data_IF_398465687925
#
_entry.id   IF_398465687925
#
_cell.length_a   1.000
_cell.length_b   1.000
_cell.length_c   1.000
_cell.angle_alpha   90.00
_cell.angle_beta   90.00
_cell.angle_gamma   90.00
#
_symmetry.space_group_name_H-M   'P 1'
#
loop_
_entity.id
_entity.type
_entity.pdbx_description
1 polymer ?
#
# COMPACT_ATOMS: atom_id res chain seq x y z
N UNK A 1 8.69 5.72 -11.22
CA UNK A 1 8.04 6.29 -9.93
C UNK A 1 7.68 5.30 -8.53
N UNK A 2 8.44 5.57 -7.76
CA UNK A 2 7.96 4.32 -6.55
C UNK A 2 6.38 4.03 -6.55
N UNK A 3 5.87 2.90 -6.35
CA UNK A 3 4.59 2.73 -5.92
C UNK A 3 4.71 1.73 -4.56
N UNK A 4 3.65 2.60 -3.70
CA UNK A 4 3.20 2.00 -2.32
C UNK A 4 2.07 1.58 -2.24
N UNK A 5 1.75 0.59 -2.23
CA UNK A 5 0.22 -0.19 -2.09
C UNK A 5 0.19 -0.64 -0.60
N UNK A 6 -1.21 -0.23 -0.11
CA UNK A 6 -1.98 0.10 1.10
C UNK A 6 -3.25 -1.05 1.67
N UNK A 7 -3.21 -2.16 1.91
CA UNK A 7 -4.48 -2.29 2.00
C UNK A 7 -4.99 -3.16 3.48
N UNK A 8 -6.00 -2.95 3.97
CA UNK A 8 -6.56 -3.79 4.99
C UNK A 8 -7.65 -4.91 4.52
N UNK A 9 -7.72 -5.99 5.41
CA UNK A 9 -8.70 -7.05 5.32
C UNK A 9 -9.85 -6.51 5.47
N UNK A 10 -10.42 -5.02 6.15
CA UNK A 10 -12.02 -4.96 6.73
C UNK A 10 -11.82 -4.14 5.84
N UNK A 11 -11.21 -3.46 4.59
CA UNK A 11 -11.81 -2.35 3.67
C UNK A 11 -11.34 -1.19 3.33
N UNK A 12 -11.60 -0.53 2.57
CA UNK A 12 -10.65 0.54 1.64
C UNK A 12 -10.43 1.79 2.79
N UNK A 13 -12.15 2.06 3.39
CA UNK A 13 -11.65 3.59 4.00
C UNK A 13 -10.46 3.51 5.23
N UNK A 14 -10.71 2.37 6.06
CA UNK A 14 -9.21 2.28 7.08
C UNK A 14 -7.73 2.12 5.97
N UNK A 15 -7.74 2.27 5.08
CA UNK A 15 -6.75 1.80 4.07
C UNK A 15 -5.93 3.26 3.52
N UNK A 16 -7.19 4.05 3.56
CA UNK A 16 -7.06 5.40 3.33
C UNK A 16 -6.23 6.73 3.87
N UNK A 17 -6.69 6.10 5.05
CA UNK A 17 -5.92 6.89 6.05
C UNK A 17 -5.20 6.90 6.12
N UNK A 18 -4.09 5.57 6.64
CA UNK A 18 -2.86 4.70 6.11
C UNK A 18 -2.22 5.52 5.44
N UNK A 19 -2.99 5.41 4.11
CA UNK A 19 -1.87 6.15 2.89
C UNK A 19 -2.17 7.51 2.90
N UNK A 20 -3.29 8.11 3.20
CA UNK A 20 -2.83 9.93 3.52
C UNK A 20 -1.68 9.97 4.33
N UNK A 21 -1.18 9.16 5.29
CA UNK A 21 0.00 9.88 6.91
C UNK A 21 1.12 9.02 6.17
N UNK A 22 1.13 7.84 5.53
CA UNK A 22 2.20 7.83 4.69
C UNK A 22 2.79 8.43 3.27
N UNK A 23 1.82 9.35 2.87
CA UNK A 23 1.80 10.21 1.96
C UNK A 23 2.69 11.44 2.35
N UNK A 24 2.02 11.88 3.59
CA UNK A 24 2.57 12.86 4.22
C UNK A 24 4.19 12.59 4.58
N UNK A 25 4.22 11.36 5.03
CA UNK A 25 5.79 11.45 5.33
C UNK A 25 6.78 11.36 4.32
N UNK A 26 6.35 10.82 3.02
CA UNK A 26 6.94 10.62 1.98
C UNK A 26 7.61 12.40 1.37
N UNK A 27 6.52 12.99 1.52
CA UNK A 27 6.13 14.21 1.30
C UNK A 27 7.48 15.84 1.95
N UNK A 28 7.24 14.79 3.38
CA UNK A 28 8.28 15.66 4.42
C UNK A 28 9.40 14.78 4.08
N UNK A 29 9.87 13.99 4.01
CA UNK A 29 10.93 13.54 3.62
C UNK A 29 11.94 13.64 2.08
N UNK A 30 10.73 14.39 1.07
CA UNK A 30 11.11 14.64 -0.21
C UNK A 30 11.56 13.88 -0.91
N UNK A 31 10.87 12.40 -0.90
CA UNK A 31 10.77 10.98 -1.23
C UNK A 31 9.15 11.16 -2.31
N UNK A 32 9.86 10.82 -3.33
CA UNK A 32 8.75 11.02 -4.91
C UNK A 32 8.12 9.56 -4.83
N UNK A 33 7.23 9.16 -4.18
CA UNK A 33 6.13 8.11 -4.38
C UNK A 33 4.68 8.10 -4.54
N UNK A 34 4.19 7.05 -5.32
CA UNK A 34 2.79 6.96 -5.61
C UNK A 34 2.34 6.39 -4.89
N UNK A 35 1.21 6.79 -3.81
CA UNK A 35 0.67 5.83 -2.54
C UNK A 35 -0.72 5.61 -2.91
N UNK A 36 -1.02 4.65 -2.92
CA UNK A 36 -2.64 4.15 -3.65
C UNK A 36 -3.03 3.13 -2.01
N UNK A 37 -4.67 3.53 -1.96
CA UNK A 37 -5.15 2.31 -1.00
C UNK A 37 -5.69 1.56 -1.75
N UNK A 38 -5.89 0.18 -1.99
CA UNK A 38 -6.38 -0.51 -2.16
C UNK A 38 -7.62 -1.79 -1.36
N UNK A 39 -8.62 -2.52 -2.25
CA UNK A 39 -9.54 -3.12 -1.80
C UNK A 39 -8.74 -5.14 -1.69
N UNK A 40 -8.70 -5.48 -0.68
CA UNK A 40 -8.14 -6.45 -0.44
C UNK A 40 -8.52 -7.72 -1.63
N UNK A 41 -9.71 -7.44 -2.64
CA UNK A 41 -10.08 -8.44 -3.82
C UNK A 41 -9.18 -7.98 -4.98
N UNK A 42 -8.64 -6.24 -5.09
CA UNK A 42 -7.83 -6.03 -5.95
C UNK A 42 -6.25 -6.18 -5.87
N UNK A 43 -6.40 -6.43 -4.90
CA UNK A 43 -4.99 -5.96 -4.13
C UNK A 43 -3.70 -7.43 -5.11
N UNK A 44 -4.21 -8.70 -5.65
CA UNK A 44 -4.08 -9.69 -6.12
C UNK A 44 -3.49 -9.11 -7.48
N UNK A 45 -4.24 -8.66 -8.29
CA UNK A 45 -3.92 -7.91 -9.78
C UNK A 45 -2.85 -6.91 -9.34
N UNK A 46 -2.95 -5.89 -8.48
CA UNK A 46 -2.30 -4.48 -8.00
C UNK A 46 -0.63 -4.41 -7.94
N UNK A 47 -0.49 -5.59 -6.89
CA UNK A 47 0.68 -5.74 -6.19
C UNK A 47 1.75 -6.30 -6.97
N UNK A 48 1.25 -6.93 -8.48
CA UNK A 48 2.44 -7.29 -9.07
C UNK A 48 3.23 -5.83 -9.94
N UNK A 49 2.35 -4.98 -9.50
CA UNK A 49 3.30 -3.41 -10.16
C UNK A 49 3.60 -2.69 -8.43
N UNK A 50 3.72 -3.40 -7.70
CA UNK A 50 4.26 -2.08 -6.53
C UNK A 50 5.65 -2.89 -6.19
N UNK A 51 6.51 -1.41 -5.58
CA UNK A 51 7.47 -1.79 -4.94
C UNK A 51 7.21 -2.06 -3.72
N UNK A 52 6.44 -1.47 -3.02
CA UNK A 52 6.33 -2.01 -1.26
C UNK A 52 4.30 -1.55 -1.41
N UNK A 53 4.44 -2.86 -0.78
CA UNK A 53 3.58 -3.27 -0.11
C UNK A 53 3.18 -2.90 1.45
N UNK A 54 1.92 -2.12 2.17
CA UNK A 54 1.52 -2.18 3.26
C UNK A 54 0.71 -2.42 3.66
N UNK A 55 0.59 -3.97 4.35
CA UNK A 55 -0.59 -4.69 4.99
C UNK A 55 -0.53 -3.83 6.54
N UNK A 56 -2.35 -3.74 6.75
CA UNK A 56 -2.57 -2.86 7.84
C UNK A 56 -2.98 -4.38 8.55
N UNK A 57 -3.32 -5.31 8.67
CA UNK A 57 -3.88 -6.75 8.53
C UNK A 57 -2.78 -7.48 8.52
N UNK A 58 -2.97 -8.76 9.65
CA UNK A 58 -1.60 -9.86 8.94
C UNK A 58 -2.58 -10.57 7.52
N UNK A 59 -1.64 -10.18 6.69
CA UNK A 59 -1.68 -10.62 5.58
C UNK A 59 -1.81 -12.39 5.48
N UNK A 60 -3.16 -13.13 4.67
CA UNK A 60 -3.44 -14.18 4.71
C UNK A 60 -2.25 -14.89 3.67
N UNK A 61 -1.39 -14.11 2.30
CA UNK A 61 -0.84 -14.63 1.31
C UNK A 61 0.70 -13.58 1.30
N UNK A 62 1.44 -14.76 1.12
CA UNK A 62 2.45 -13.94 0.85
C UNK A 62 3.02 -13.47 -0.66
N UNK A 63 3.26 -12.03 -0.57
CA UNK A 63 3.27 -11.63 -1.92
C UNK A 63 4.64 -11.73 -2.65
N UNK A 64 6.07 -12.02 -2.11
CA UNK A 64 7.33 -12.03 -2.28
C UNK A 64 7.82 -10.93 -3.04
N UNK A 65 7.24 -9.97 -2.59
CA UNK A 65 7.61 -8.64 -2.67
C UNK A 65 8.93 -8.33 -2.24
N UNK A 66 10.06 -8.37 -3.13
CA UNK A 66 11.55 -8.50 -3.04
C UNK A 66 12.08 -7.03 -2.48
N UNK A 67 12.52 -7.40 -1.26
CA UNK A 67 13.32 -6.04 -0.48
C UNK A 67 13.81 -5.40 -1.02
#
# INVERSE_FOLDING_TARGET
>A
MKRVIVACGSGVATSQTVASKVKRILSEKKISAEVEAVDIKSLDHLIKNCDVYVAITKPKKAYGIRR
#
